data_IF_829043929344
#
_entry.id   IF_829043929344
#
_cell.length_a   1.000
_cell.length_b   1.000
_cell.length_c   1.000
_cell.angle_alpha   90.00
_cell.angle_beta   90.00
_cell.angle_gamma   90.00
#
_symmetry.space_group_name_H-M   'P 1'
#
loop_
_entity.id
_entity.type
_entity.pdbx_description
1 polymer ?
#
# COMPACT_ATOMS: atom_id res chain seq x y z
N UNK A 1 43.45 0.03 -61.61
CA UNK A 1 42.70 0.43 -60.63
C UNK A 1 43.11 1.24 -59.32
N UNK A 2 42.91 2.13 -59.77
CA UNK A 2 43.27 3.76 -58.58
C UNK A 2 42.20 4.79 -58.58
N UNK A 3 41.53 5.03 -59.10
CA UNK A 3 40.69 5.82 -59.50
C UNK A 3 39.85 6.14 -58.70
N UNK A 4 39.30 4.66 -58.00
CA UNK A 4 38.06 5.12 -56.95
C UNK A 4 38.69 5.15 -55.40
N UNK A 5 39.95 4.77 -55.20
CA UNK A 5 40.41 5.00 -53.99
C UNK A 5 40.62 6.86 -53.88
N UNK A 6 40.98 7.52 -54.93
CA UNK A 6 41.23 8.50 -55.10
C UNK A 6 40.25 9.50 -54.71
N UNK A 7 38.76 8.82 -55.73
CA UNK A 7 37.63 9.55 -55.64
C UNK A 7 36.97 9.39 -53.46
N UNK A 8 37.39 8.51 -53.21
CA UNK A 8 36.91 8.71 -51.71
C UNK A 8 37.19 9.24 -51.28
N UNK A 9 39.05 9.22 -51.61
CA UNK A 9 40.02 10.60 -50.80
C UNK A 9 39.28 12.21 -51.09
N UNK A 10 39.12 12.64 -51.93
CA UNK A 10 38.79 13.84 -52.19
C UNK A 10 37.36 14.28 -51.82
N UNK A 11 36.77 12.86 -52.06
CA UNK A 11 34.77 13.40 -50.81
C UNK A 11 35.09 13.65 -49.52
N UNK A 12 36.04 12.28 -48.91
CA UNK A 12 36.59 12.58 -47.42
C UNK A 12 36.79 14.27 -47.09
N UNK A 13 37.79 14.71 -48.11
CA UNK A 13 37.96 15.95 -47.89
C UNK A 13 37.44 17.31 -48.24
N UNK A 14 36.06 17.22 -48.71
CA UNK A 14 35.32 18.13 -49.11
C UNK A 14 34.35 17.99 -47.40
N UNK A 15 34.09 16.34 -47.34
CA UNK A 15 32.99 16.36 -45.98
C UNK A 15 33.79 17.33 -44.89
N UNK A 16 34.74 16.78 -44.52
CA UNK A 16 35.80 17.32 -43.32
C UNK A 16 35.87 18.96 -43.24
N UNK A 17 35.96 19.21 -45.26
CA UNK A 17 36.77 20.68 -44.55
C UNK A 17 34.61 21.43 -44.20
N UNK A 18 33.77 20.70 -44.94
CA UNK A 18 32.53 21.13 -44.32
C UNK A 18 32.22 21.24 -42.76
N UNK A 19 32.65 20.45 -42.48
CA UNK A 19 32.21 19.75 -40.81
C UNK A 19 33.36 21.02 -40.02
N UNK A 20 34.66 21.06 -40.55
CA UNK A 20 35.50 21.82 -39.73
C UNK A 20 34.68 23.27 -40.05
N UNK A 21 34.10 23.86 -40.92
CA UNK A 21 33.52 25.15 -40.98
C UNK A 21 32.34 25.21 -40.15
N UNK A 22 31.61 23.77 -39.69
CA UNK A 22 30.06 24.24 -39.10
C UNK A 22 30.76 23.91 -37.77
N UNK A 23 31.75 23.40 -37.36
CA UNK A 23 32.47 23.53 -35.97
C UNK A 23 32.89 24.89 -35.45
N UNK A 24 33.73 25.62 -36.16
CA UNK A 24 34.23 26.76 -35.81
C UNK A 24 33.14 27.45 -35.96
N UNK A 25 32.13 28.03 -36.41
CA UNK A 25 30.45 28.96 -36.72
C UNK A 25 30.37 28.24 -35.15
N UNK A 26 29.90 27.30 -35.16
CA UNK A 26 29.52 26.91 -33.65
C UNK A 26 30.04 27.42 -32.57
N UNK A 27 31.71 27.58 -32.43
CA UNK A 27 32.73 27.59 -31.43
C UNK A 27 32.78 29.27 -31.73
N UNK A 28 32.66 30.08 -33.05
CA UNK A 28 32.24 31.74 -32.68
C UNK A 28 30.90 32.02 -32.45
N UNK A 29 29.73 31.34 -32.24
CA UNK A 29 28.69 31.61 -31.64
C UNK A 29 28.65 31.48 -30.27
N UNK A 30 29.76 31.22 -29.77
CA UNK A 30 29.97 30.49 -27.71
C UNK A 30 29.51 29.74 -27.53
N UNK A 31 29.66 28.37 -28.73
CA UNK A 31 29.23 27.20 -28.30
C UNK A 31 30.34 26.27 -28.06
N UNK A 32 30.45 25.54 -26.61
CA UNK A 32 31.52 24.56 -26.85
C UNK A 32 31.18 22.99 -26.64
N UNK A 33 31.94 22.46 -26.84
CA UNK A 33 31.84 20.69 -27.13
C UNK A 33 32.08 20.31 -25.93
N UNK A 34 31.96 19.69 -24.75
CA UNK A 34 32.16 18.78 -24.09
C UNK A 34 32.21 17.56 -24.08
N UNK A 35 33.38 16.76 -24.60
CA UNK A 35 33.67 15.12 -24.27
C UNK A 35 33.35 14.57 -23.07
N UNK A 36 32.20 13.83 -22.62
CA UNK A 36 32.04 13.57 -20.87
C UNK A 36 32.65 12.34 -21.03
N UNK A 37 33.63 11.85 -21.78
CA UNK A 37 34.32 10.43 -21.39
C UNK A 37 33.67 9.59 -21.49
N UNK A 38 34.00 8.09 -20.89
CA UNK A 38 33.42 6.69 -20.95
C UNK A 38 32.44 7.28 -19.86
N UNK A 39 31.37 6.67 -19.63
CA UNK A 39 30.65 6.26 -18.50
C UNK A 39 30.53 4.66 -18.01
N UNK A 40 31.39 4.56 -16.72
CA UNK A 40 31.43 3.20 -15.75
C UNK A 40 30.09 2.92 -15.22
N UNK A 41 29.49 1.99 -15.56
CA UNK A 41 28.36 1.25 -14.96
C UNK A 41 28.64 0.79 -13.69
N UNK A 42 28.61 1.18 -12.64
CA UNK A 42 29.26 0.89 -11.09
C UNK A 42 28.01 0.06 -10.72
N UNK A 43 28.29 -1.48 -10.32
CA UNK A 43 27.06 -2.21 -10.17
C UNK A 43 26.15 -1.17 -8.80
N UNK A 44 24.53 -1.91 -9.21
CA UNK A 44 23.65 -1.48 -8.18
C UNK A 44 24.07 -1.20 -6.53
N UNK A 45 23.86 -0.53 -6.15
CA UNK A 45 24.31 -0.67 -4.16
C UNK A 45 23.11 -1.58 -3.91
N UNK A 46 23.86 -2.64 -2.85
CA UNK A 46 22.85 -3.33 -1.98
C UNK A 46 21.53 -2.73 -1.81
N UNK A 47 20.60 -4.08 -1.64
CA UNK A 47 19.23 -3.48 -1.69
C UNK A 47 19.07 -3.19 0.04
N UNK A 48 18.89 -2.41 0.82
CA UNK A 48 18.27 -2.51 2.47
C UNK A 48 17.21 -2.83 2.49
N UNK A 49 17.29 -3.89 3.72
CA UNK A 49 16.60 -4.89 3.65
C UNK A 49 15.37 -4.48 4.86
N UNK A 50 13.91 -4.21 4.73
CA UNK A 50 13.39 -3.24 5.63
C UNK A 50 13.44 -3.77 6.71
N UNK A 51 13.09 -3.57 8.07
CA UNK A 51 12.93 -4.08 9.13
C UNK A 51 12.14 -5.03 9.31
N UNK A 52 12.49 -6.18 10.13
CA UNK A 52 10.99 -6.98 10.26
C UNK A 52 9.92 -6.59 10.88
N UNK A 53 8.62 -7.03 10.05
CA UNK A 53 7.43 -6.50 10.37
C UNK A 53 7.20 -7.27 11.91
N UNK A 54 6.89 -6.07 12.61
CA UNK A 54 6.21 -6.53 14.33
C UNK A 54 4.63 -6.83 13.60
N UNK A 55 3.95 -7.75 14.63
CA UNK A 55 2.99 -8.13 14.15
C UNK A 55 1.67 -7.30 14.76
N UNK A 56 0.67 -7.59 13.59
CA UNK A 56 0.01 -6.40 13.97
C UNK A 56 -1.38 -6.38 14.64
N UNK A 57 -0.71 -7.24 15.99
CA UNK A 57 -1.66 -8.06 17.08
C UNK A 57 -1.01 -7.95 18.78
N UNK A 58 -1.48 -7.24 19.34
CA UNK A 58 -1.21 -7.15 20.78
C UNK A 58 -1.39 -8.20 21.67
N UNK A 59 -0.73 -9.40 21.03
CA UNK A 59 -1.13 -10.45 22.10
C UNK A 59 -2.20 -10.68 22.89
N UNK A 60 -2.05 -11.60 23.32
CA UNK A 60 -3.31 -12.07 25.29
C UNK A 60 -3.74 -11.19 25.53
N UNK A 61 -2.75 -9.86 25.43
CA UNK A 61 -3.30 -8.52 26.26
C UNK A 61 -4.83 -7.51 26.04
N UNK A 62 -5.62 -8.12 24.68
CA UNK A 62 -6.35 -7.29 24.67
C UNK A 62 -7.94 -8.09 24.89
N UNK A 63 -7.97 -9.79 26.20
CA UNK A 63 -8.83 -9.65 26.43
C UNK A 63 -8.66 -9.29 27.72
N UNK A 64 -8.90 -7.62 27.53
CA UNK A 64 -9.05 -7.14 29.48
C UNK A 64 -10.16 -7.43 29.64
N UNK A 65 -10.01 -7.44 31.58
CA UNK A 65 -10.72 -8.53 31.99
C UNK A 65 -12.30 -7.80 31.45
N UNK A 66 -13.24 -8.98 31.43
CA UNK A 66 -14.95 -8.61 31.47
C UNK A 66 -14.52 -8.64 32.97
N UNK A 67 -15.59 -6.90 33.29
CA UNK A 67 -16.04 -7.02 34.79
C UNK A 67 -17.63 -7.39 34.86
N UNK A 68 -17.60 -8.44 35.47
CA UNK A 68 -18.57 -9.39 35.41
C UNK A 68 -19.65 -8.39 36.21
N UNK A 69 -19.62 -7.13 36.97
CA UNK A 69 -21.21 -6.32 37.37
C UNK A 69 -21.36 -5.76 36.22
N UNK A 70 -20.80 -5.06 35.43
CA UNK A 70 -21.27 -4.78 33.81
C UNK A 70 -21.75 -5.60 33.26
N UNK A 71 -21.20 -6.58 33.51
CA UNK A 71 -21.93 -7.98 32.03
C UNK A 71 -23.59 -8.36 33.28
N UNK A 72 -23.69 -8.12 34.37
CA UNK A 72 -25.15 -8.39 35.35
C UNK A 72 -26.18 -7.43 34.92
N UNK A 73 -25.40 -5.75 34.76
CA UNK A 73 -26.29 -4.63 34.62
C UNK A 73 -26.73 -5.16 32.91
N UNK A 74 -25.68 -5.26 32.37
CA UNK A 74 -26.46 -5.47 31.03
C UNK A 74 -27.12 -6.88 30.46
N UNK A 75 -26.70 -7.98 31.29
CA UNK A 75 -27.72 -8.85 31.58
C UNK A 75 -29.51 -8.71 31.64
N UNK A 76 -29.73 -8.00 32.75
CA UNK A 76 -30.76 -7.37 32.97
C UNK A 76 -31.69 -6.52 31.81
N UNK A 77 -30.69 -6.09 31.39
CA UNK A 77 -31.41 -5.02 30.13
C UNK A 77 -31.57 -6.48 28.54
N UNK A 78 -31.01 -7.60 28.59
CA UNK A 78 -30.54 -7.87 27.18
C UNK A 78 -31.73 -9.10 27.60
N UNK A 79 -32.28 -9.59 29.27
CA UNK A 79 -33.85 -10.31 29.40
C UNK A 79 -35.15 -9.43 29.42
N UNK A 80 -34.51 -8.00 29.32
CA UNK A 80 -36.13 -6.95 29.07
C UNK A 80 -36.58 -7.14 27.98
N UNK A 81 -35.43 -7.21 27.26
CA UNK A 81 -35.72 -7.28 25.73
C UNK A 81 -36.02 -8.39 25.25
N UNK A 82 -35.55 -9.86 25.60
CA UNK A 82 -36.19 -10.66 25.46
C UNK A 82 -37.68 -10.99 25.67
N UNK A 83 -37.90 -10.59 26.87
CA UNK A 83 -39.52 -10.43 27.13
C UNK A 83 -40.03 -9.90 26.39
N UNK A 84 -39.54 -8.96 26.15
CA UNK A 84 -40.70 -8.25 24.81
C UNK A 84 -40.52 -9.04 23.39
N UNK A 85 -39.81 -10.09 23.62
CA UNK A 85 -39.84 -10.76 22.08
C UNK A 85 -38.83 -10.63 20.85
N UNK A 86 -37.75 -9.13 21.28
CA UNK A 86 -37.32 -8.73 20.12
C UNK A 86 -35.90 -9.83 19.85
N UNK A 87 -35.78 -10.06 18.48
CA UNK A 87 -34.04 -10.85 18.55
C UNK A 87 -33.19 -9.73 18.82
N UNK A 88 -31.89 -10.69 18.92
CA UNK A 88 -30.82 -10.40 19.37
C UNK A 88 -30.04 -8.62 18.44
N UNK A 89 -30.49 -9.04 17.12
CA UNK A 89 -30.50 -8.32 16.01
C UNK A 89 -31.13 -6.31 16.39
N UNK A 90 -32.24 -6.70 16.56
CA UNK A 90 -33.10 -5.72 16.86
C UNK A 90 -32.79 -4.87 18.74
N UNK A 91 -32.06 -6.42 19.16
CA UNK A 91 -31.81 -5.48 20.74
C UNK A 91 -30.67 -5.00 20.80
N UNK A 92 -30.09 -5.19 19.97
CA UNK A 92 -28.92 -4.17 19.60
C UNK A 92 -29.12 -3.44 19.39
N UNK A 93 -29.83 -2.66 18.64
CA UNK A 93 -30.24 -1.49 17.62
C UNK A 93 -31.15 -0.53 19.09
N UNK A 94 -31.83 -1.57 19.65
CA UNK A 94 -32.72 -0.61 21.04
C UNK A 94 -32.01 -0.12 22.31
N UNK A 95 -31.37 -1.33 22.14
CA UNK A 95 -30.54 -0.97 23.50
C UNK A 95 -28.58 -0.30 23.61
N UNK A 96 -28.53 0.00 22.46
CA UNK A 96 -27.03 0.32 21.87
C UNK A 96 -25.87 -0.35 22.30
N UNK A 97 -26.22 -1.43 22.98
CA UNK A 97 -24.99 -2.21 23.63
C UNK A 97 -24.60 -3.24 22.24
N UNK A 98 -23.39 -3.31 21.86
CA UNK A 98 -22.43 -3.71 20.73
C UNK A 98 -23.05 -5.42 20.91
N UNK A 99 -23.58 -5.58 19.69
CA UNK A 99 -23.60 -7.37 19.20
C UNK A 99 -22.40 -8.37 19.75
N UNK A 100 -21.31 -7.87 20.00
CA UNK A 100 -20.23 -8.98 20.10
C UNK A 100 -20.64 -9.13 21.50
N UNK A 101 -21.05 -8.30 22.83
CA UNK A 101 -20.89 -8.12 23.93
C UNK A 101 -22.49 -8.89 23.98
N UNK A 102 -23.21 -8.74 23.69
CA UNK A 102 -24.85 -9.13 23.86
C UNK A 102 -24.71 -10.81 23.43
N UNK A 103 -23.70 -10.92 22.42
CA UNK A 103 -23.31 -12.68 22.01
C UNK A 103 -22.80 -13.25 23.20
N UNK A 104 -21.59 -12.65 23.45
CA UNK A 104 -20.52 -13.29 24.71
C UNK A 104 -21.50 -13.52 26.02
N UNK A 105 -22.53 -12.37 26.39
CA UNK A 105 -23.04 -12.70 27.31
C UNK A 105 -24.36 -13.42 27.37
N UNK A 106 -25.00 -13.52 26.09
CA UNK A 106 -26.12 -14.70 25.91
C UNK A 106 -25.07 -16.35 26.23
N UNK A 107 -24.03 -16.57 25.21
CA UNK A 107 -23.11 -17.51 25.47
C UNK A 107 -23.06 -18.04 27.03
N UNK A 108 -22.30 -16.70 27.63
CA UNK A 108 -22.09 -17.19 29.45
C UNK A 108 -23.13 -17.14 30.02
N UNK A 109 -23.65 -16.61 29.87
CA UNK A 109 -25.31 -16.92 30.98
C UNK A 109 -26.45 -18.01 30.68
N UNK A 110 -26.27 -18.31 29.40
CA UNK A 110 -26.83 -19.38 28.78
C UNK A 110 -28.74 -19.11 27.98
N UNK A 111 -28.74 -17.63 28.06
CA UNK A 111 -29.69 -17.28 27.38
C UNK A 111 -30.35 -17.49 26.54
N UNK A 112 -31.64 -18.05 25.94
CA UNK A 112 -32.17 -18.13 24.71
C UNK A 112 -32.98 -16.96 24.44
N UNK A 113 -32.74 -16.78 22.88
CA UNK A 113 -33.46 -15.47 22.14
C UNK A 113 -34.47 -16.02 20.94
N UNK A 114 -35.81 -15.43 20.75
CA UNK A 114 -36.33 -15.66 20.01
C UNK A 114 -35.41 -15.24 18.45
N UNK A 115 -35.24 -16.60 17.71
CA UNK A 115 -34.93 -16.49 16.52
C UNK A 115 -35.18 -15.67 15.34
N UNK A 116 -34.56 -14.93 14.91
CA UNK A 116 -35.22 -14.10 13.99
C UNK A 116 -35.55 -14.83 12.93
N UNK A 117 -36.66 -15.23 12.83
CA UNK A 117 -37.49 -15.68 11.72
C UNK A 117 -37.29 -14.22 10.64
N UNK A 118 -36.35 -14.61 10.04
CA UNK A 118 -36.50 -13.82 8.62
C UNK A 118 -37.36 -14.10 7.64
N UNK A 119 -38.56 -13.12 7.96
CA UNK A 119 -39.56 -13.41 6.92
C UNK A 119 -39.54 -13.07 6.20
N UNK A 120 -39.65 -14.52 5.20
CA UNK A 120 -39.17 -14.73 3.79
C UNK A 120 -40.36 -14.21 2.35
#
# INVERSE_FOLDING_TARGET
MMTTELSAIQRNSVQSSRLAAAVCEFQRSGGAVRDLGSFRVAPRPPRKEPPPRQPRYNGADHRKYVEEEEDLALLKRIEAMRDLGVSHFKAEKLTGINRTVIRRIVQKYSLDYPSSSRAK
#
